data_IF_091877064428
#
_entry.id   IF_091877064428
#
_cell.length_a   1.000
_cell.length_b   1.000
_cell.length_c   1.000
_cell.angle_alpha   90.00
_cell.angle_beta   90.00
_cell.angle_gamma   90.00
#
_symmetry.space_group_name_H-M   'P 1'
#
loop_
_entity.id
_entity.type
_entity.pdbx_description
1 polymer ?
#
# COMPACT_ATOMS: atom_id res chain seq x y z
N UNK A 1 1.98 -12.96 10.42
CA UNK A 1 2.20 -13.26 11.55
C UNK A 1 2.08 -14.05 13.14
N UNK A 2 2.61 -14.74 14.00
CA UNK A 2 2.10 -15.27 14.60
C UNK A 2 1.77 -14.79 16.03
N UNK A 3 0.34 -15.38 16.46
CA UNK A 3 -0.43 -15.37 17.52
C UNK A 3 0.90 -14.41 18.70
N UNK A 4 2.23 -15.30 19.32
CA UNK A 4 2.97 -14.78 19.76
C UNK A 4 3.39 -13.51 20.02
N UNK A 5 3.89 -12.94 18.35
CA UNK A 5 3.65 -11.61 18.15
C UNK A 5 3.06 -10.53 18.45
N UNK A 6 1.93 -10.91 17.90
CA UNK A 6 0.55 -10.24 17.66
C UNK A 6 0.46 -10.10 19.56
N UNK A 7 0.21 -10.93 20.50
CA UNK A 7 0.62 -10.41 21.97
C UNK A 7 1.93 -9.97 22.35
N UNK A 8 2.99 -9.82 21.78
CA UNK A 8 3.80 -9.27 22.81
C UNK A 8 3.96 -7.97 22.42
N UNK A 9 3.05 -7.20 21.04
CA UNK A 9 3.17 -5.92 20.64
C UNK A 9 1.84 -5.52 21.47
N UNK A 10 0.80 -6.65 22.36
CA UNK A 10 -0.59 -5.85 22.45
C UNK A 10 -0.04 -5.53 24.34
N UNK A 11 1.04 -6.49 24.44
CA UNK A 11 1.63 -6.24 26.00
C UNK A 11 2.85 -4.71 26.02
N UNK A 12 3.49 -4.68 25.16
CA UNK A 12 4.23 -3.27 24.59
C UNK A 12 3.01 -1.89 24.57
N UNK A 13 1.46 -2.24 24.29
CA UNK A 13 0.78 -0.82 24.40
C UNK A 13 -0.17 -0.99 25.06
N UNK A 14 0.13 -1.83 25.66
CA UNK A 14 -0.84 -2.28 27.56
C UNK A 14 0.12 -1.68 28.14
N UNK A 15 1.26 -1.60 28.66
CA UNK A 15 2.34 -0.94 29.76
C UNK A 15 2.01 0.54 29.42
N UNK A 16 1.62 1.34 28.37
CA UNK A 16 1.60 2.18 27.92
C UNK A 16 0.02 2.81 28.10
N UNK A 17 -0.84 1.81 28.66
CA UNK A 17 -2.46 2.35 28.62
C UNK A 17 -2.62 2.83 27.60
N UNK A 18 -2.15 1.90 26.29
CA UNK A 18 -2.69 2.05 24.79
C UNK A 18 -3.34 0.62 24.19
N UNK A 19 -4.57 0.59 23.66
CA UNK A 19 -5.43 -0.60 22.73
C UNK A 19 -4.98 -0.63 21.28
N UNK A 20 -4.28 -1.41 20.89
CA UNK A 20 -4.29 -1.90 19.38
C UNK A 20 -5.43 -2.12 18.95
N UNK A 21 -5.90 -1.46 17.81
CA UNK A 21 -7.42 -1.02 17.52
C UNK A 21 -7.33 -1.16 15.94
N UNK A 22 -6.44 -1.29 15.33
CA UNK A 22 -5.85 -1.26 13.92
C UNK A 22 -4.93 -1.83 13.62
N UNK A 23 -4.86 -2.96 12.59
CA UNK A 23 -3.67 -3.31 11.74
C UNK A 23 -3.43 -2.18 10.37
N UNK A 24 -2.56 -1.57 10.29
CA UNK A 24 -1.84 -1.12 9.20
C UNK A 24 -0.83 -0.67 8.95
N UNK A 25 -0.25 -2.03 8.36
CA UNK A 25 -1.20 -2.77 7.05
C UNK A 25 -0.67 -4.40 7.38
N UNK A 26 -1.33 -5.22 6.61
CA UNK A 26 -1.23 -6.43 6.12
C UNK A 26 -0.46 -6.39 5.01
N UNK A 27 0.93 -6.47 4.07
CA UNK A 27 0.91 -6.21 3.08
C UNK A 27 0.07 -7.88 2.32
N UNK A 28 0.06 -7.24 1.03
CA UNK A 28 -0.46 -7.99 0.23
C UNK A 28 0.85 -8.08 -1.07
N UNK A 29 1.06 -9.71 -1.00
CA UNK A 29 2.25 -9.99 -2.01
C UNK A 29 2.14 -9.82 -3.56
N UNK A 30 3.21 -9.23 -4.41
CA UNK A 30 2.85 -9.13 -5.65
C UNK A 30 2.43 -10.11 -6.58
N UNK A 31 2.81 -11.28 -6.24
CA UNK A 31 2.29 -12.45 -6.68
C UNK A 31 0.48 -12.55 -6.31
N UNK A 32 0.27 -12.17 -5.74
CA UNK A 32 -1.45 -12.02 -5.37
C UNK A 32 -1.97 -11.02 -6.60
N UNK A 33 -1.45 -10.10 -6.29
CA UNK A 33 -1.52 -8.54 -7.04
C UNK A 33 -1.76 -8.99 -8.48
N UNK A 34 -0.47 -9.69 -8.94
CA UNK A 34 -0.34 -10.50 -10.95
C UNK A 34 -1.45 -11.49 -11.15
N UNK A 35 -1.37 -12.66 -10.18
CA UNK A 35 -2.02 -14.04 -9.95
C UNK A 35 -0.70 -14.35 -10.97
N UNK A 36 0.22 -14.49 -10.41
CA UNK A 36 1.27 -15.38 -10.58
C UNK A 36 2.52 -16.11 -9.49
N UNK A 37 3.04 -17.21 -10.16
CA UNK A 37 3.97 -17.51 -8.91
C UNK A 37 3.53 -18.13 -7.71
N UNK A 38 3.63 -18.20 -6.37
CA UNK A 38 2.62 -19.07 -5.34
C UNK A 38 1.67 -17.99 -5.22
N UNK A 39 0.92 -17.19 -5.26
CA UNK A 39 -0.17 -16.40 -5.30
C UNK A 39 -1.13 -17.42 -3.77
N UNK A 40 -1.69 -18.05 -4.56
CA UNK A 40 -2.38 -19.36 -3.58
C UNK A 40 -1.92 -19.47 -2.18
N UNK A 41 -0.17 -19.74 -2.06
CA UNK A 41 0.42 -20.05 -0.99
C UNK A 41 0.48 -18.64 0.14
N UNK A 42 0.33 -17.32 -0.59
CA UNK A 42 0.67 -15.95 0.08
C UNK A 42 -0.94 -15.80 0.47
N UNK A 43 -1.66 -16.32 -0.22
CA UNK A 43 -3.55 -15.53 0.13
C UNK A 43 -3.93 -16.70 0.86
N UNK A 44 -3.01 -18.10 1.63
CA UNK A 44 -3.57 -19.00 2.89
C UNK A 44 -2.67 -18.23 3.80
N UNK A 45 -1.51 -18.02 3.65
CA UNK A 45 -0.38 -17.19 4.75
C UNK A 45 -1.44 -15.97 4.99
N UNK A 46 -2.04 -15.06 4.54
CA UNK A 46 -2.76 -13.72 4.68
C UNK A 46 -3.86 -14.12 5.08
N UNK A 47 -4.84 -15.13 5.14
CA UNK A 47 -6.14 -15.59 5.91
C UNK A 47 -5.41 -16.61 7.15
N UNK A 48 -4.30 -16.72 6.87
CA UNK A 48 -4.11 -16.87 8.72
C UNK A 48 -3.63 -16.06 9.54
N UNK A 49 -3.06 -15.10 8.73
CA UNK A 49 -2.44 -13.61 9.66
C UNK A 49 -3.85 -13.46 10.49
N UNK A 50 -5.18 -13.13 9.11
CA UNK A 50 -6.47 -12.67 9.74
C UNK A 50 -6.88 -14.22 10.84
N UNK A 51 -6.93 -14.53 10.73
CA UNK A 51 -7.19 -15.86 11.73
C UNK A 51 -6.82 -15.33 13.75
N UNK A 52 -5.07 -15.07 13.77
CA UNK A 52 -4.64 -14.74 14.53
C UNK A 52 -4.66 -13.57 15.44
N UNK A 53 -4.89 -12.50 14.34
CA UNK A 53 -5.33 -11.24 14.46
C UNK A 53 -6.78 -11.17 15.59
N UNK A 54 -7.54 -12.61 14.67
CA UNK A 54 -9.02 -12.29 15.30
C UNK A 54 -9.36 -12.95 16.90
N UNK A 55 -8.37 -14.08 16.81
CA UNK A 55 -7.48 -14.79 17.60
C UNK A 55 -7.63 -14.23 18.93
N UNK A 56 -6.72 -12.95 18.57
CA UNK A 56 -6.29 -11.61 19.52
C UNK A 56 -7.26 -10.41 20.06
N UNK A 57 -7.96 -10.98 19.15
CA UNK A 57 -9.26 -9.77 19.52
C UNK A 57 -9.10 -8.39 18.60
N UNK A 58 -8.29 -8.42 17.71
CA UNK A 58 -8.16 -7.50 16.95
C UNK A 58 -9.04 -7.85 15.45
N UNK A 59 -10.04 -6.89 14.72
CA UNK A 59 -10.97 -6.95 14.11
C UNK A 59 -10.95 -5.79 12.96
N UNK A 60 -10.24 -5.27 12.73
CA UNK A 60 -10.01 -3.86 11.87
C UNK A 60 -8.34 -4.37 11.39
N UNK A 61 -8.22 -4.28 10.14
CA UNK A 61 -7.34 -4.81 8.92
C UNK A 61 -7.16 -3.53 7.96
N UNK A 62 -6.22 -2.47 8.30
CA UNK A 62 -6.39 -1.78 6.35
C UNK A 62 -5.38 -2.64 6.03
N UNK A 63 -5.04 -2.20 4.22
CA UNK A 63 -4.36 -2.87 3.50
C UNK A 63 -4.84 -1.92 1.93
N UNK A 64 -3.56 -2.15 0.72
CA UNK A 64 -3.99 -1.53 -0.30
C UNK A 64 -3.54 -2.69 -0.99
N UNK A 65 -3.85 -2.37 -2.66
CA UNK A 65 -3.85 -3.10 -3.41
C UNK A 65 -3.25 -2.24 -5.09
N UNK A 66 -2.10 -1.67 -4.32
CA UNK A 66 -1.72 -0.92 -5.30
C UNK A 66 0.12 -1.58 -5.75
N UNK A 67 0.09 -1.30 -7.31
CA UNK A 67 0.17 -2.08 -7.64
C UNK A 67 2.06 -1.41 -7.65
N UNK A 68 3.36 -2.39 -7.24
CA UNK A 68 4.52 -2.08 -7.43
C UNK A 68 5.13 -0.76 -6.58
N UNK A 69 4.26 0.25 -6.59
CA UNK A 69 4.84 1.54 -5.51
C UNK A 69 3.57 1.62 -4.58
N UNK A 70 3.66 1.77 -3.27
CA UNK A 70 3.01 2.47 -2.59
C UNK A 70 3.04 3.91 -2.57
N UNK A 71 1.97 4.49 -1.47
CA UNK A 71 2.07 6.38 -1.17
C UNK A 71 3.19 6.94 -2.06
N UNK A 72 3.02 7.57 -3.22
CA UNK A 72 4.41 8.09 -3.98
C UNK A 72 4.35 9.34 -3.51
N UNK A 73 5.84 10.26 -3.74
CA UNK A 73 5.67 11.18 -3.38
C UNK A 73 6.89 12.09 -4.28
N UNK A 74 7.59 13.09 -4.74
CA UNK A 74 8.09 13.77 -5.43
C UNK A 74 8.73 14.59 -4.52
N UNK A 75 8.71 14.81 -3.28
CA UNK A 75 8.93 15.86 -2.65
C UNK A 75 8.86 15.88 -1.02
N UNK A 76 9.52 15.13 -0.05
CA UNK A 76 9.42 14.39 1.60
C UNK A 76 9.67 15.75 2.56
N UNK A 77 9.81 17.01 1.85
CA UNK A 77 10.15 17.77 3.06
C UNK A 77 9.94 19.42 2.18
N UNK A 78 8.80 19.59 1.44
CA UNK A 78 8.59 20.74 0.46
C UNK A 78 8.21 22.00 2.29
N UNK A 79 8.76 23.23 1.99
CA UNK A 79 8.65 23.90 2.87
C UNK A 79 7.45 24.98 1.94
N UNK A 80 6.33 25.22 3.48
CA UNK A 80 5.23 25.90 2.92
C UNK A 80 5.86 27.24 4.03
N UNK A 81 4.58 28.24 2.96
CA UNK A 81 4.92 29.93 3.37
C UNK A 81 5.58 30.00 5.09
N UNK A 82 4.81 29.17 5.74
CA UNK A 82 4.97 29.04 7.71
C UNK A 82 6.22 28.74 7.93
N UNK A 83 7.16 28.21 7.22
CA UNK A 83 8.09 27.33 7.20
C UNK A 83 7.62 26.45 7.80
N UNK A 84 6.19 25.77 7.68
CA UNK A 84 6.62 23.87 7.98
C UNK A 84 6.99 23.29 6.57
N UNK A 85 6.85 21.93 6.72
CA UNK A 85 7.24 20.89 5.57
C UNK A 85 6.26 20.19 5.84
N UNK A 86 5.90 19.85 4.31
CA UNK A 86 4.74 19.23 3.71
C UNK A 86 5.30 17.97 3.14
N UNK A 87 4.53 16.32 2.56
CA UNK A 87 4.68 16.38 1.55
C UNK A 87 4.08 16.36 0.12
N UNK A 88 4.72 16.71 -0.93
CA UNK A 88 4.65 16.61 -1.81
C UNK A 88 4.86 15.86 -2.86
N UNK A 89 3.66 15.57 -4.25
CA UNK A 89 3.60 15.29 -5.08
C UNK A 89 3.60 16.50 -6.28
N UNK A 90 4.53 16.29 -6.82
CA UNK A 90 4.93 17.10 -8.02
C UNK A 90 4.33 16.60 -9.33
N UNK A 91 4.01 17.01 -10.24
CA UNK A 91 3.96 15.79 -11.95
C UNK A 91 4.76 16.23 -12.76
N UNK A 92 5.29 17.75 -13.22
CA UNK A 92 6.48 17.40 -13.55
C UNK A 92 7.79 17.01 -13.22
N UNK A 93 8.32 16.90 -12.03
CA UNK A 93 8.92 16.22 -11.27
C UNK A 93 9.24 14.56 -11.51
N UNK A 94 7.74 14.16 -11.62
CA UNK A 94 7.51 13.05 -11.99
C UNK A 94 7.56 12.56 -13.05
N UNK A 95 7.19 13.41 -13.97
CA UNK A 95 7.58 13.15 -15.56
C UNK A 95 9.02 12.95 -15.69
N UNK A 96 9.73 13.95 -14.98
CA UNK A 96 11.28 14.22 -15.83
C UNK A 96 11.54 12.82 -14.86
N UNK A 97 11.63 11.97 -13.43
CA UNK A 97 11.78 10.79 -13.16
C UNK A 97 11.62 9.92 -14.55
N UNK A 98 10.13 9.52 -14.76
CA UNK A 98 9.97 8.79 -15.52
C UNK A 98 10.49 8.73 -17.14
N UNK A 99 10.67 9.82 -17.15
CA UNK A 99 10.66 10.27 -18.90
C UNK A 99 12.62 10.22 -18.96
N UNK A 100 13.51 10.88 -18.00
CA UNK A 100 14.37 10.83 -18.33
C UNK A 100 15.46 10.30 -17.71
N UNK A 101 15.06 9.96 -16.05
CA UNK A 101 15.54 9.33 -15.50
C UNK A 101 15.36 7.66 -14.86
N UNK A 102 13.97 7.20 -14.95
CA UNK A 102 13.80 6.15 -15.10
C UNK A 102 13.58 5.39 -16.40
N UNK A 103 13.31 6.07 -17.81
CA UNK A 103 13.39 6.36 -19.00
C UNK A 103 12.35 4.85 -19.57
N UNK A 104 11.02 4.76 -18.92
CA UNK A 104 10.13 3.65 -18.98
C UNK A 104 9.93 3.61 -20.37
N UNK A 105 9.78 2.40 -21.34
CA UNK A 105 9.60 2.40 -22.49
C UNK A 105 7.79 2.35 -22.60
N UNK A 106 7.50 3.70 -23.77
CA UNK A 106 6.37 4.91 -23.95
C UNK A 106 6.03 5.49 -22.81
N UNK A 107 6.32 5.79 -22.24
CA UNK A 107 5.75 6.57 -20.84
C UNK A 107 5.97 7.86 -21.93
N UNK A 108 6.24 8.27 -22.60
CA UNK A 108 5.52 9.85 -23.52
C UNK A 108 4.40 9.47 -23.99
N UNK A 109 3.67 8.53 -24.35
CA UNK A 109 2.34 8.02 -24.26
C UNK A 109 1.32 9.09 -23.03
N UNK A 110 1.52 8.76 -21.96
CA UNK A 110 0.95 9.31 -20.71
C UNK A 110 1.25 10.41 -20.55
N UNK A 111 1.81 11.64 -20.95
CA UNK A 111 2.21 13.16 -20.84
C UNK A 111 1.76 13.70 -22.41
N UNK A 112 1.25 14.81 -22.01
CA UNK A 112 0.93 15.89 -23.22
C UNK A 112 2.69 16.35 -23.63
N UNK A 113 2.39 17.00 -24.85
CA UNK A 113 3.88 17.25 -25.59
C UNK A 113 4.03 18.84 -24.51
N UNK A 114 3.51 19.79 -23.63
CA UNK A 114 3.34 20.89 -22.70
C UNK A 114 4.47 20.07 -21.53
N UNK A 115 3.58 18.73 -20.99
CA UNK A 115 4.87 18.22 -19.64
C UNK A 115 5.59 17.59 -20.05
N UNK A 116 6.11 16.70 -21.26
CA UNK A 116 7.44 16.50 -21.68
C UNK A 116 7.72 17.47 -21.98
N UNK A 117 7.90 18.60 -22.66
CA UNK A 117 8.81 19.63 -22.68
C UNK A 117 9.38 20.54 -21.46
N UNK A 118 8.53 20.56 -20.64
CA UNK A 118 8.24 21.08 -18.58
C UNK A 118 9.55 19.74 -18.28
N UNK A 119 9.02 18.43 -18.20
CA UNK A 119 9.70 17.09 -17.45
C UNK A 119 11.28 17.83 -18.48
N UNK A 120 11.70 17.76 -19.34
CA UNK A 120 12.56 17.92 -19.98
C UNK A 120 13.52 19.26 -19.23
N UNK A 121 12.85 20.19 -19.27
CA UNK A 121 13.41 21.36 -19.00
C UNK A 121 13.68 21.73 -17.72
N UNK A 122 12.62 20.77 -16.24
CA UNK A 122 13.29 20.39 -15.20
C UNK A 122 14.40 19.61 -15.17
N UNK A 123 14.09 18.30 -16.05
CA UNK A 123 14.91 17.17 -15.67
C UNK A 123 17.35 17.95 -15.94
N UNK A 124 16.96 18.35 -17.07
CA UNK A 124 18.21 19.72 -17.59
C UNK A 124 18.53 20.71 -16.64
N UNK A 125 17.41 21.16 -15.83
CA UNK A 125 18.19 22.00 -14.53
C UNK A 125 18.44 21.00 -13.35
N UNK A 126 18.31 20.11 -13.37
CA UNK A 126 18.43 19.07 -12.00
C UNK A 126 20.14 18.64 -12.02
N UNK A 127 21.05 18.98 -10.41
CA UNK A 127 21.85 18.30 -10.39
C UNK A 127 22.01 17.06 -10.19
N UNK A 128 23.09 16.06 -10.46
CA UNK A 128 22.98 14.81 -9.81
C UNK A 128 22.46 14.37 -8.54
N UNK A 129 22.86 15.19 -7.61
CA UNK A 129 22.17 15.05 -5.77
C UNK A 129 20.78 15.25 -6.31
N UNK A 130 20.16 16.12 -6.81
CA UNK A 130 18.48 16.30 -6.95
C UNK A 130 18.27 14.68 -7.29
N UNK A 131 18.74 14.43 -8.65
CA UNK A 131 18.26 13.30 -9.39
C UNK A 131 18.12 12.25 -8.54
N UNK A 132 19.37 12.30 -7.82
CA UNK A 132 19.43 10.57 -6.81
C UNK A 132 18.50 10.88 -5.77
N UNK A 133 17.92 12.24 -4.87
CA UNK A 133 17.11 12.88 -4.24
C UNK A 133 15.83 11.96 -4.80
N UNK A 134 15.07 12.88 -5.59
CA UNK A 134 14.21 12.49 -6.55
C UNK A 134 13.61 11.10 -6.54
N UNK A 135 14.90 10.37 -7.01
CA UNK A 135 14.81 9.10 -7.52
C UNK A 135 14.65 8.12 -5.95
N UNK A 136 15.41 8.72 -5.19
CA UNK A 136 15.12 7.94 -3.51
C UNK A 136 13.88 8.51 -3.27
N UNK A 137 13.15 9.67 -3.20
CA UNK A 137 11.75 9.87 -2.65
C UNK A 137 10.58 8.62 -3.57
N UNK A 138 10.98 8.51 -4.68
CA UNK A 138 10.02 7.82 -5.90
C UNK A 138 10.43 6.28 -5.16
N UNK A 139 11.25 5.55 -5.10
CA UNK A 139 11.58 4.35 -5.30
C UNK A 139 11.84 4.09 -3.93
N UNK A 140 12.20 4.27 -3.33
CA UNK A 140 12.38 3.93 -1.59
C UNK A 140 11.58 3.48 -0.71
N UNK A 141 10.28 4.10 -0.65
CA UNK A 141 9.03 4.23 -0.33
C UNK A 141 8.91 4.52 0.75
N UNK A 142 7.83 5.27 0.87
CA UNK A 142 7.44 6.04 1.91
C UNK A 142 7.47 5.21 3.48
N UNK A 143 6.99 5.78 4.77
CA UNK A 143 7.47 5.17 5.88
C UNK A 143 5.98 4.76 5.92
N UNK A 144 6.15 3.26 6.08
CA UNK A 144 5.32 2.11 6.05
C UNK A 144 4.96 1.24 4.49
N UNK A 145 5.73 1.36 3.29
CA UNK A 145 5.95 0.74 2.37
C UNK A 145 6.89 0.04 2.77
N UNK A 146 6.67 -1.46 2.44
CA UNK A 146 7.42 -2.51 3.08
C UNK A 146 9.04 -2.84 1.70
N UNK A 147 8.83 -1.98 0.71
CA UNK A 147 9.64 -2.62 -0.66
C UNK A 147 10.68 -0.97 -0.49
N UNK A 148 11.82 -0.86 -1.18
CA UNK A 148 12.20 -0.09 -1.77
C UNK A 148 13.72 -1.12 -2.75
N UNK A 149 13.53 0.06 -3.72
CA UNK A 149 14.44 -0.73 -5.19
C UNK A 149 15.64 0.08 -5.73
N UNK A 150 16.52 -0.41 -6.41
CA UNK A 150 16.92 0.05 -7.27
C UNK A 150 16.32 0.24 -8.28
N UNK A 151 16.99 1.43 -9.46
CA UNK A 151 16.04 1.97 -10.99
C UNK A 151 15.97 0.50 -11.20
N UNK A 152 16.89 -0.47 -11.65
CA UNK A 152 17.15 -1.71 -12.71
C UNK A 152 16.11 -2.48 -11.67
N UNK A 153 16.00 -2.82 -10.25
CA UNK A 153 15.47 -3.52 -10.02
C UNK A 153 14.05 -3.19 -10.30
N UNK A 154 13.44 -1.95 -9.80
CA UNK A 154 12.29 -1.53 -10.18
C UNK A 154 11.65 -1.30 -11.70
N UNK A 155 12.58 -1.29 -12.71
CA UNK A 155 12.25 -1.51 -14.17
C UNK A 155 11.99 -2.94 -14.18
N UNK A 156 12.45 -3.79 -14.02
CA UNK A 156 12.10 -5.28 -13.38
C UNK A 156 10.78 -5.95 -12.60
N UNK A 157 10.59 -5.31 -11.70
CA UNK A 157 8.83 -5.39 -11.49
C UNK A 157 8.05 -4.71 -12.44
N UNK A 158 8.16 -3.41 -12.67
CA UNK A 158 6.99 -3.19 -13.80
C UNK A 158 6.92 -3.82 -14.81
N UNK A 159 8.11 -4.10 -15.41
CA UNK A 159 7.74 -5.80 -16.51
C UNK A 159 6.52 -6.73 -15.98
N UNK A 160 6.61 -7.03 -14.39
CA UNK A 160 5.89 -8.15 -14.39
C UNK A 160 4.08 -7.89 -14.72
N UNK A 161 4.24 -6.52 -14.97
CA UNK A 161 3.23 -6.07 -14.88
C UNK A 161 2.14 -5.83 -16.12
N UNK A 162 3.39 -6.34 -16.89
CA UNK A 162 3.06 -6.07 -18.66
C UNK A 162 2.01 -6.93 -18.86
N UNK A 163 0.95 -6.76 -19.91
CA UNK A 163 -0.13 -7.40 -20.28
C UNK A 163 -0.84 -7.45 -19.16
N UNK A 164 -1.32 -6.46 -17.74
CA UNK A 164 -1.93 -6.41 -16.63
C UNK A 164 -2.51 -5.26 -16.74
N UNK A 165 -3.84 -4.50 -17.05
CA UNK A 165 -5.05 -3.81 -17.85
C UNK A 165 -5.25 -3.28 -16.02
N UNK A 166 -6.23 -2.31 -16.21
CA UNK A 166 -7.12 -2.28 -15.52
C UNK A 166 -8.29 -3.18 -14.84
N UNK A 167 -8.26 -3.71 -15.72
CA UNK A 167 -9.80 -4.50 -15.93
C UNK A 167 -9.18 -6.16 -15.03
N UNK A 168 -8.01 -6.31 -15.49
CA UNK A 168 -7.22 -7.90 -14.96
C UNK A 168 -6.80 -7.34 -13.96
N UNK A 169 -6.31 -6.21 -13.37
CA UNK A 169 -5.86 -6.28 -11.73
C UNK A 169 -6.79 -5.78 -10.96
N UNK A 170 -8.02 -5.68 -11.35
CA UNK A 170 -9.39 -5.29 -10.66
C UNK A 170 -10.08 -6.91 -10.47
N UNK A 171 -9.77 -7.93 -11.40
CA UNK A 171 -10.34 -8.82 -11.47
C UNK A 171 -9.35 -9.82 -10.38
N UNK A 172 -8.35 -9.91 -10.49
CA UNK A 172 -6.60 -10.17 -9.62
C UNK A 172 -7.24 -9.94 -7.81
N UNK A 173 -7.92 -8.38 -8.06
CA UNK A 173 -8.30 -8.00 -6.60
C UNK A 173 -9.43 -8.50 -5.97
N UNK A 174 -10.17 -9.19 -6.96
CA UNK A 174 -11.73 -9.49 -6.63
C UNK A 174 -10.76 -10.88 -6.35
N UNK A 175 -10.32 -11.87 -6.76
CA UNK A 175 -9.57 -13.10 -6.73
C UNK A 175 -9.13 -13.12 -4.72
N UNK A 176 -8.46 -12.25 -4.38
CA UNK A 176 -8.24 -12.13 -3.50
C UNK A 176 -9.07 -11.40 -1.99
N UNK A 177 -9.63 -10.60 -2.98
CA UNK A 177 -11.05 -10.54 -1.98
C UNK A 177 -12.05 -11.18 -1.55
N UNK A 178 -12.14 -12.65 -2.53
CA UNK A 178 -13.55 -13.26 -2.18
C UNK A 178 -12.59 -14.47 -1.35
N UNK A 179 -11.34 -14.72 -1.36
CA UNK A 179 -10.99 -15.71 -0.57
C UNK A 179 -10.44 -15.10 0.62
N UNK A 180 -10.70 -13.74 0.94
CA UNK A 180 -10.04 -13.02 2.59
C UNK A 180 -11.63 -13.14 2.73
N UNK A 181 -12.30 -12.74 2.42
CA UNK A 181 -13.88 -11.85 2.76
C UNK A 181 -14.61 -13.30 3.62
N UNK A 182 -14.27 -14.49 3.02
CA UNK A 182 -15.30 -15.44 3.85
C UNK A 182 -14.26 -15.67 5.42
N UNK A 183 -12.99 -15.57 5.43
CA UNK A 183 -12.60 -16.03 6.77
C UNK A 183 -12.53 -15.41 8.09
N UNK A 184 -13.50 -14.43 7.76
CA UNK A 184 -13.80 -13.70 9.42
C UNK A 184 -15.24 -14.12 9.81
N UNK A 185 -15.77 -15.00 9.26
CA UNK A 185 -17.20 -15.01 9.54
C UNK A 185 -17.32 -16.58 10.87
N UNK A 186 -16.50 -16.82 11.49
CA UNK A 186 -16.38 -17.69 12.55
C UNK A 186 -16.10 -16.78 13.72
N UNK A 187 -16.88 -16.50 14.49
CA UNK A 187 -16.69 -16.45 16.04
C UNK A 187 -17.66 -17.38 16.31
N UNK A 188 -17.18 -18.46 16.84
CA UNK A 188 -17.81 -19.35 18.06
C UNK A 188 -18.00 -18.61 19.51
N UNK A 189 -19.02 -18.58 19.43
CA UNK A 189 -19.27 -18.15 21.38
C UNK A 189 -18.13 -18.65 22.57
N UNK A 190 -17.53 -18.21 23.38
CA UNK A 190 -16.43 -18.56 24.14
C UNK A 190 -17.85 -19.36 24.79
N UNK A 191 -17.63 -20.72 24.64
CA UNK A 191 -18.01 -21.30 25.96
C UNK A 191 -18.00 -21.28 27.16
N UNK A 192 -18.80 -21.07 28.23
CA UNK A 192 -18.87 -21.29 29.67
C UNK A 192 -17.36 -20.81 30.49
N UNK A 193 -17.58 -20.04 31.90
CA UNK A 193 -18.77 -19.68 32.75
C UNK A 193 -18.76 -18.92 33.94
N UNK A 194 -19.57 -18.80 34.37
CA UNK A 194 -19.85 -17.85 35.70
C UNK A 194 -19.54 -15.78 35.41
N UNK A 195 -20.36 -15.44 35.74
CA UNK A 195 -20.76 -14.51 36.30
C UNK A 195 -19.94 -12.86 36.74
N UNK A 196 -20.76 -12.10 36.04
CA UNK A 196 -20.75 -10.15 36.63
C UNK A 196 -21.12 -9.52 35.28
N UNK A 197 -22.29 -8.84 35.90
CA UNK A 197 -23.38 -8.07 35.21
C UNK A 197 -22.02 -6.81 35.19
N UNK A 198 -22.62 -6.61 33.67
CA UNK A 198 -22.38 -4.83 33.69
C UNK A 198 -22.66 -4.98 32.07
N UNK A 199 -23.73 -3.43 31.81
CA UNK A 199 -24.41 -3.59 30.89
C UNK A 199 -23.71 -3.51 29.79
N UNK A 200 -23.79 -4.58 28.85
CA UNK A 200 -23.05 -4.30 27.07
C UNK A 200 -24.05 -3.53 26.23
N UNK A 201 -23.27 -2.72 25.79
CA UNK A 201 -23.95 -1.71 24.91
C UNK A 201 -23.88 -2.93 23.24
N UNK A 202 -25.58 -2.89 22.98
CA UNK A 202 -26.05 -3.96 22.58
C UNK A 202 -25.97 -3.82 20.94
N UNK A 203 -24.72 -2.91 20.37
CA UNK A 203 -24.33 -2.90 18.89
C UNK A 203 -23.74 -3.79 18.35
N UNK A 204 -23.93 -4.52 17.76
CA UNK A 204 -23.22 -5.59 16.71
C UNK A 204 -21.72 -5.06 16.20
N UNK A 205 -20.56 -6.02 17.07
CA UNK A 205 -19.01 -5.07 15.68
C UNK A 205 -19.24 -5.87 14.59
N UNK A 206 -19.90 -4.59 14.24
CA UNK A 206 -19.42 -4.24 12.32
C UNK A 206 -18.17 -4.04 12.30
N UNK A 207 -17.51 -5.60 12.27
CA UNK A 207 -15.86 -5.32 11.90
C UNK A 207 -15.26 -4.86 10.79
N UNK A 208 -14.31 -4.05 10.64
CA UNK A 208 -14.50 -3.35 8.88
C UNK A 208 -13.56 -3.46 8.36
N UNK A 209 -13.37 -4.34 7.31
CA UNK A 209 -12.12 -3.88 6.38
C UNK A 209 -11.93 -2.46 5.63
N UNK A 210 -11.01 -1.52 5.82
CA UNK A 210 -10.77 -0.57 5.44
C UNK A 210 -9.86 -0.85 4.19
N UNK A 211 -10.53 -0.57 2.76
CA UNK A 211 -9.09 -0.49 1.66
C UNK A 211 -9.12 1.00 1.84
N UNK A 212 -7.29 1.04 1.27
CA UNK A 212 -6.83 2.43 1.02
C UNK A 212 -7.20 2.10 -0.40
N UNK A 213 -7.87 3.42 -1.13
CA UNK A 213 -8.12 3.79 -2.46
C UNK A 213 -6.96 3.07 -3.88
N UNK A 214 -7.17 3.20 -4.70
CA UNK A 214 -6.08 2.98 -5.70
C UNK A 214 -5.53 4.17 -5.97
N UNK A 215 -4.20 4.95 -5.75
CA UNK A 215 -3.71 6.19 -6.08
C UNK A 215 -2.57 6.16 -6.83
N UNK A 216 -2.04 5.20 -7.16
CA UNK A 216 -1.01 5.36 -7.98
C UNK A 216 -1.04 4.52 -9.64
N UNK A 217 -2.14 4.12 -9.90
CA UNK A 217 -2.37 3.60 -10.92
C UNK A 217 -3.24 4.39 -11.63
N UNK A 218 -4.00 5.52 -11.10
CA UNK A 218 -4.37 6.51 -12.16
C UNK A 218 -3.74 7.81 -11.85
N UNK A 219 -2.45 7.96 -11.56
CA UNK A 219 -1.61 9.23 -11.84
C UNK A 219 -0.62 8.97 -13.23
N UNK A 220 -1.00 7.29 -14.05
CA UNK A 220 -0.58 7.22 -14.84
C UNK A 220 -1.30 7.18 -16.09
N UNK A 221 -2.75 7.16 -16.04
CA UNK A 221 -3.35 6.97 -17.15
C UNK A 221 -5.06 7.99 -16.49
N UNK A 222 -4.68 9.49 -16.72
CA UNK A 222 -6.03 9.57 -16.61
C UNK A 222 -7.55 9.70 -17.55
N UNK A 223 -8.27 9.21 -17.38
CA UNK A 223 -8.99 8.80 -17.87
C UNK A 223 -9.68 9.77 -18.19
N UNK A 224 -10.26 9.67 -19.85
CA UNK A 224 -11.15 10.83 -20.67
C UNK A 224 -12.19 10.12 -20.11
N UNK A 225 -12.77 10.93 -19.34
CA UNK A 225 -14.37 11.43 -18.88
C UNK A 225 -14.43 12.32 -17.78
#
# INVERSE_FOLDING_TARGET
MAVDEIKARQALLAEKGLVWSVVESIPVHEDIKTQRGDAARYIANYQQSLRNLAACGIDTVCYNFMPILDWTRTDLAYQLPDGSKALRFDQIAFAAFDLHILQRAGAEQDYSADEQAQAQAYFAAMSEAEIAKLTGNIIAGLPGAEEGYTLEQFRARLAEYEGIDKAQLRQNMAIFLRAIVPVRKRRDPPGGASGRSAAADPRPAAHRFHHRGYAVAEGMRRQHL
#
